data_IF_750606833276
#
_entry.id   IF_750606833276
#
_cell.length_a   1.000
_cell.length_b   1.000
_cell.length_c   1.000
_cell.angle_alpha   90.00
_cell.angle_beta   90.00
_cell.angle_gamma   90.00
#
_symmetry.space_group_name_H-M   'P 1'
#
loop_
_entity.id
_entity.type
_entity.pdbx_description
1 polymer ?
#
# COMPACT_ATOMS: atom_id res chain seq x y z
N UNK A 1 18.79 -36.01 49.04
CA UNK A 1 18.04 -37.36 48.53
C UNK A 1 16.69 -36.31 47.68
N UNK A 2 16.32 -35.54 48.86
CA UNK A 2 15.30 -34.88 48.14
C UNK A 2 15.14 -33.95 47.18
N UNK A 3 16.02 -32.99 46.75
CA UNK A 3 16.19 -32.04 45.70
C UNK A 3 16.40 -32.43 44.55
N UNK A 4 17.01 -33.92 44.27
CA UNK A 4 16.80 -34.58 43.04
C UNK A 4 15.79 -35.38 42.55
N UNK A 5 14.64 -35.51 43.38
CA UNK A 5 13.02 -36.18 43.25
C UNK A 5 12.83 -34.99 43.45
N UNK A 6 12.83 -33.62 43.61
CA UNK A 6 11.80 -32.58 43.16
C UNK A 6 12.27 -32.18 42.09
N UNK A 7 13.23 -31.96 41.64
CA UNK A 7 13.94 -31.03 40.58
C UNK A 7 12.81 -32.13 39.00
N UNK A 8 13.41 -33.57 39.09
CA UNK A 8 13.00 -34.75 38.43
C UNK A 8 11.12 -34.66 38.34
N UNK A 9 10.45 -34.19 39.58
CA UNK A 9 9.03 -33.81 39.49
C UNK A 9 8.46 -32.25 38.48
N UNK A 10 9.07 -31.90 39.10
CA UNK A 10 9.30 -30.73 38.51
C UNK A 10 9.43 -30.73 36.87
N UNK A 11 10.40 -31.49 36.75
CA UNK A 11 10.75 -31.44 35.06
C UNK A 11 10.16 -32.08 34.54
N UNK A 12 9.00 -33.25 34.83
CA UNK A 12 8.20 -34.14 34.46
C UNK A 12 7.15 -33.11 34.56
N UNK A 13 6.48 -32.32 35.45
CA UNK A 13 5.24 -31.46 35.66
C UNK A 13 5.81 -30.78 34.35
N UNK A 14 6.77 -29.92 34.28
CA UNK A 14 7.04 -28.97 32.82
C UNK A 14 6.74 -29.05 31.63
N UNK A 15 7.20 -30.97 31.62
CA UNK A 15 7.11 -31.71 30.25
C UNK A 15 5.24 -31.90 30.35
N UNK A 16 4.56 -32.19 31.54
CA UNK A 16 3.44 -32.60 31.08
C UNK A 16 2.38 -31.17 30.79
N UNK A 17 2.98 -30.59 31.38
CA UNK A 17 2.37 -29.11 31.13
C UNK A 17 2.70 -28.46 29.89
N UNK A 18 3.33 -28.88 29.00
CA UNK A 18 3.23 -28.75 27.49
C UNK A 18 1.60 -28.94 26.98
N UNK A 19 0.77 -28.66 27.30
CA UNK A 19 -0.53 -28.15 27.06
C UNK A 19 -0.61 -28.13 25.56
N UNK A 20 -0.77 -28.98 24.58
CA UNK A 20 -0.61 -28.56 23.05
C UNK A 20 -0.95 -27.66 22.87
N UNK A 21 -0.61 -26.25 22.66
CA UNK A 21 -1.48 -24.91 21.94
C UNK A 21 -2.45 -25.51 21.11
N UNK A 22 -3.66 -24.69 21.34
CA UNK A 22 -4.72 -24.77 20.49
C UNK A 22 -4.50 -25.09 18.94
N UNK A 23 -4.80 -26.10 18.33
CA UNK A 23 -4.09 -26.47 16.88
C UNK A 23 -4.89 -24.96 16.13
N UNK A 24 -4.28 -23.87 15.62
CA UNK A 24 -5.39 -22.91 14.69
C UNK A 24 -5.80 -23.54 13.74
N UNK A 25 -7.32 -22.95 13.82
CA UNK A 25 -8.02 -23.17 12.90
C UNK A 25 -7.86 -22.14 11.61
N UNK A 26 -7.89 -22.77 10.40
CA UNK A 26 -7.52 -22.09 9.27
C UNK A 26 -8.61 -21.95 7.77
N UNK A 27 -9.46 -20.96 7.67
CA UNK A 27 -10.16 -21.11 6.22
C UNK A 27 -9.44 -20.23 5.23
N UNK A 28 -9.98 -20.73 4.30
CA UNK A 28 -9.27 -19.78 2.93
C UNK A 28 -11.06 -19.78 2.19
N UNK A 29 -11.06 -18.34 1.77
CA UNK A 29 -11.61 -17.64 1.09
C UNK A 29 -11.29 -17.10 -0.37
N UNK A 30 -12.05 -17.42 -1.58
CA UNK A 30 -11.62 -17.41 -2.76
C UNK A 30 -12.56 -16.50 -3.73
N UNK A 31 -12.39 -15.26 -3.76
CA UNK A 31 -13.71 -14.31 -4.49
C UNK A 31 -13.54 -14.86 -6.30
N UNK A 32 -14.67 -14.95 -6.36
CA UNK A 32 -14.62 -15.42 -7.68
C UNK A 32 -15.67 -14.29 -8.92
N UNK A 33 -15.33 -13.95 -9.89
CA UNK A 33 -16.15 -14.06 -10.76
C UNK A 33 -15.98 -13.68 -12.61
N UNK A 34 -16.96 -14.83 -13.10
CA UNK A 34 -16.53 -15.38 -14.05
C UNK A 34 -15.17 -16.60 -14.48
N UNK A 35 -15.34 -17.08 -12.77
CA UNK A 35 -14.03 -18.20 -13.53
C UNK A 35 -14.30 -19.31 -13.27
N UNK A 36 -15.58 -19.67 -13.98
CA UNK A 36 -15.57 -21.52 -13.74
C UNK A 36 -14.67 -22.05 -14.50
N UNK A 37 -13.27 -21.93 -15.24
CA UNK A 37 -12.21 -22.27 -16.06
C UNK A 37 -11.31 -22.97 -14.77
N UNK A 38 -11.24 -21.87 -13.78
CA UNK A 38 -10.11 -21.97 -13.08
C UNK A 38 -10.55 -22.07 -11.73
N UNK A 39 -11.13 -22.17 -10.98
CA UNK A 39 -11.99 -22.05 -9.95
C UNK A 39 -11.97 -23.33 -9.07
N UNK A 40 -12.52 -24.33 -9.85
CA UNK A 40 -12.07 -26.02 -9.25
C UNK A 40 -10.70 -26.49 -8.70
N UNK A 41 -9.77 -25.58 -10.35
CA UNK A 41 -8.60 -26.31 -9.58
C UNK A 41 -8.09 -24.86 -8.38
N UNK A 42 -8.31 -24.27 -8.02
CA UNK A 42 -8.00 -23.84 -7.16
C UNK A 42 -8.44 -24.04 -5.42
N UNK A 43 -9.86 -24.07 -5.66
CA UNK A 43 -10.65 -25.26 -4.81
C UNK A 43 -9.54 -26.79 -4.22
N UNK A 44 -9.21 -27.19 -5.59
CA UNK A 44 -8.72 -28.43 -5.36
C UNK A 44 -7.46 -28.80 -4.51
N UNK A 45 -6.39 -27.27 -4.77
CA UNK A 45 -5.18 -26.99 -4.47
C UNK A 45 -5.16 -26.77 -2.87
N UNK A 46 -6.23 -26.10 -2.66
CA UNK A 46 -6.34 -25.44 -1.20
C UNK A 46 -6.99 -26.87 -0.81
N UNK A 47 -7.64 -27.76 -1.15
CA UNK A 47 -8.82 -28.74 -0.35
C UNK A 47 -7.32 -30.34 0.29
N UNK A 48 -6.45 -29.98 -0.99
CA UNK A 48 -4.84 -31.35 -0.47
C UNK A 48 -4.49 -30.88 0.77
N UNK A 49 -4.50 -29.55 1.31
CA UNK A 49 -4.19 -29.62 2.83
C UNK A 49 -4.91 -30.11 3.87
N UNK A 50 -4.59 -30.85 4.68
CA UNK A 50 -5.46 -31.65 5.51
C UNK A 50 -5.31 -30.71 6.54
N UNK A 51 -4.68 -29.47 7.38
CA UNK A 51 -4.76 -28.36 8.11
C UNK A 51 -6.03 -27.38 7.49
N UNK A 52 -6.60 -27.05 6.70
CA UNK A 52 -7.51 -26.51 6.04
C UNK A 52 -8.89 -27.23 6.67
N UNK A 53 -9.53 -26.38 7.45
CA UNK A 53 -10.83 -26.70 7.41
C UNK A 53 -11.48 -26.46 7.16
N UNK A 54 -11.74 -25.12 6.39
CA UNK A 54 -12.98 -24.95 5.59
C UNK A 54 -12.55 -23.98 4.04
N UNK A 55 -12.99 -23.95 3.16
CA UNK A 55 -12.87 -23.52 1.74
C UNK A 55 -14.49 -22.90 1.33
N UNK A 56 -14.28 -21.39 0.92
CA UNK A 56 -15.14 -20.52 1.25
C UNK A 56 -15.05 -20.00 -0.35
N UNK A 57 -15.57 -20.34 -1.40
CA UNK A 57 -16.02 -19.52 -2.45
C UNK A 57 -17.10 -18.56 -2.16
N UNK A 58 -16.83 -17.52 -2.66
CA UNK A 58 -17.31 -16.24 -3.25
C UNK A 58 -17.90 -15.70 -4.32
N UNK A 59 -19.15 -16.05 -5.16
CA UNK A 59 -19.05 -15.90 -6.36
C UNK A 59 -19.77 -14.44 -6.35
N UNK A 60 -18.60 -13.10 -6.92
CA UNK A 60 -19.86 -12.09 -7.01
C UNK A 60 -20.59 -11.83 -8.26
N UNK A 61 -21.80 -12.95 -8.25
CA UNK A 61 -22.41 -12.46 -9.18
C UNK A 61 -22.33 -12.88 -10.36
N UNK A 62 -21.61 -13.94 -10.69
CA UNK A 62 -21.07 -14.79 -12.11
C UNK A 62 -22.26 -15.21 -12.79
N UNK A 63 -22.35 -14.96 -14.56
CA UNK A 63 -23.23 -15.88 -15.18
C UNK A 63 -22.59 -17.29 -16.15
N UNK A 64 -21.63 -17.37 -15.66
CA UNK A 64 -20.37 -18.81 -16.72
C UNK A 64 -20.40 -20.43 -16.14
N UNK A 65 -21.00 -20.10 -14.81
CA UNK A 65 -21.39 -21.52 -14.13
C UNK A 65 -20.15 -21.92 -12.87
N UNK A 66 -19.37 -20.27 -13.06
CA UNK A 66 -18.43 -20.09 -11.63
C UNK A 66 -18.84 -21.13 -10.02
N UNK A 67 -19.99 -20.50 -9.61
CA UNK A 67 -20.59 -21.53 -8.46
C UNK A 67 -20.53 -22.62 -8.32
N UNK A 68 -21.07 -23.22 -10.13
CA UNK A 68 -21.59 -24.89 -9.65
C UNK A 68 -19.85 -25.52 -10.36
N UNK A 69 -19.27 -25.01 -10.68
CA UNK A 69 -17.69 -25.59 -10.82
C UNK A 69 -16.79 -25.43 -9.22
N UNK A 70 -17.25 -24.75 -8.70
CA UNK A 70 -16.52 -24.52 -7.04
C UNK A 70 -17.10 -25.64 -6.29
N UNK A 71 -18.91 -25.63 -6.62
CA UNK A 71 -19.09 -26.59 -5.10
C UNK A 71 -18.80 -27.96 -5.93
N UNK A 72 -18.80 -28.56 -7.04
CA UNK A 72 -18.52 -29.72 -7.56
C UNK A 72 -17.12 -29.99 -6.97
N UNK A 73 -15.74 -29.28 -6.89
CA UNK A 73 -14.53 -29.19 -6.48
C UNK A 73 -14.47 -29.27 -4.42
N UNK A 74 -16.05 -28.96 -3.89
CA UNK A 74 -16.30 -29.49 -2.62
C UNK A 74 -15.78 -28.21 -1.32
N UNK A 75 -16.49 -26.84 -2.31
CA UNK A 75 -16.23 -25.72 -1.67
C UNK A 75 -17.53 -24.77 -1.45
N UNK A 76 -17.35 -24.38 -0.20
CA UNK A 76 -18.76 -23.43 0.29
C UNK A 76 -18.79 -22.52 -0.40
N UNK A 77 -20.09 -22.42 -1.25
CA UNK A 77 -20.31 -21.44 -2.19
C UNK A 77 -21.39 -20.19 -1.55
N UNK A 78 -20.86 -18.98 -1.63
CA UNK A 78 -21.77 -18.01 -1.15
C UNK A 78 -21.78 -17.27 -2.63
N UNK A 79 -23.30 -17.05 -3.19
CA UNK A 79 -23.41 -16.09 -4.24
C UNK A 79 -23.81 -14.96 -4.17
N UNK A 80 -23.41 -13.89 -4.85
CA UNK A 80 -24.44 -12.41 -4.51
C UNK A 80 -24.73 -12.45 -5.85
N UNK A 81 -25.90 -11.25 -5.60
CA UNK A 81 -27.38 -11.33 -6.64
C UNK A 81 -26.65 -10.84 -7.79
N UNK A 82 -25.42 -9.76 -7.58
CA UNK A 82 -24.82 -8.95 -8.62
C UNK A 82 -23.23 -8.80 -8.29
N UNK A 83 -22.49 -7.96 -9.39
CA UNK A 83 -21.16 -7.97 -8.60
C UNK A 83 -21.23 -6.56 -7.57
N UNK A 84 -20.73 -6.68 -6.41
CA UNK A 84 -20.19 -5.71 -5.42
C UNK A 84 -18.91 -5.39 -5.85
N UNK A 85 -17.91 -5.87 -6.26
CA UNK A 85 -16.31 -5.92 -6.39
C UNK A 85 -15.75 -6.79 -5.70
N UNK A 86 -14.38 -7.22 -5.70
CA UNK A 86 -13.50 -7.66 -5.22
C UNK A 86 -13.59 -8.13 -3.88
N UNK A 87 -12.81 -6.71 -3.14
CA UNK A 87 -12.91 -6.49 -1.89
C UNK A 87 -14.33 -7.25 -1.17
N UNK A 88 -15.75 -6.32 -1.43
CA UNK A 88 -17.17 -7.07 -1.00
C UNK A 88 -17.10 -8.54 -1.18
N UNK A 89 -16.51 -9.40 -1.66
CA UNK A 89 -16.29 -10.82 -1.81
C UNK A 89 -15.14 -11.06 -1.28
N UNK A 90 -14.43 -10.83 -0.54
CA UNK A 90 -13.34 -10.49 0.45
C UNK A 90 -14.09 -10.78 1.81
N UNK A 91 -14.61 -9.61 2.15
CA UNK A 91 -15.50 -9.71 3.24
C UNK A 91 -16.64 -10.28 3.46
N UNK A 92 -17.43 -10.73 2.58
CA UNK A 92 -18.13 -11.19 2.83
C UNK A 92 -17.90 -12.88 3.54
N UNK A 93 -17.02 -13.23 2.35
CA UNK A 93 -16.17 -14.32 2.88
C UNK A 93 -15.53 -14.78 4.05
N UNK A 94 -14.50 -13.67 4.51
CA UNK A 94 -14.39 -13.74 6.07
C UNK A 94 -15.55 -13.54 7.38
N UNK A 95 -16.56 -12.72 6.99
CA UNK A 95 -17.66 -12.53 7.75
C UNK A 95 -18.55 -14.35 8.14
N UNK A 96 -18.03 -15.38 7.01
CA UNK A 96 -18.69 -16.24 6.94
C UNK A 96 -17.61 -17.13 7.54
N UNK A 97 -16.32 -17.02 7.38
CA UNK A 97 -15.04 -17.80 8.19
C UNK A 97 -15.27 -17.84 9.12
N UNK A 98 -14.68 -19.03 9.60
CA UNK A 98 -14.54 -19.85 11.30
C UNK A 98 -13.06 -19.45 11.87
N UNK A 99 -12.07 -19.67 11.03
CA UNK A 99 -10.87 -20.14 11.37
C UNK A 99 -9.87 -18.51 11.77
N UNK A 100 -9.24 -19.40 12.67
CA UNK A 100 -8.25 -18.46 13.43
C UNK A 100 -7.29 -18.03 12.58
N UNK A 101 -6.86 -18.33 11.59
CA UNK A 101 -6.38 -17.44 9.90
C UNK A 101 -7.22 -17.97 8.89
N UNK A 102 -7.51 -16.59 8.53
CA UNK A 102 -7.82 -16.89 6.89
C UNK A 102 -6.82 -16.24 5.70
N UNK A 103 -6.89 -17.65 4.73
CA UNK A 103 -5.94 -17.21 3.16
C UNK A 103 -7.26 -16.30 2.70
N UNK A 104 -6.71 -15.54 1.48
CA UNK A 104 -7.48 -15.24 0.59
C UNK A 104 -6.70 -15.68 -0.61
N UNK A 105 -7.48 -16.01 -1.46
CA UNK A 105 -6.79 -16.54 -3.18
C UNK A 105 -7.07 -16.21 -4.04
N UNK A 106 -7.24 -15.89 -5.31
CA UNK A 106 -7.84 -15.27 -6.29
C UNK A 106 -8.16 -16.70 -6.96
N UNK A 107 -9.32 -16.66 -7.77
CA UNK A 107 -10.13 -17.76 -8.62
C UNK A 107 -9.62 -17.58 -9.75
N UNK A 108 -8.30 -16.99 -10.43
CA UNK A 108 -8.08 -17.18 -11.85
C UNK A 108 -6.98 -17.51 -11.61
N UNK A 109 -6.25 -18.41 -10.81
CA UNK A 109 -5.04 -19.18 -10.88
C UNK A 109 -4.81 -20.01 -11.81
N UNK A 110 -4.67 -20.19 -12.68
CA UNK A 110 -4.28 -21.47 -13.83
C UNK A 110 -3.29 -22.93 -13.48
N UNK A 111 -2.47 -22.54 -12.41
CA UNK A 111 -1.56 -22.85 -12.25
C UNK A 111 -1.30 -23.24 -10.79
N UNK A 112 -2.11 -22.86 -10.41
CA UNK A 112 -2.05 -23.05 -8.46
C UNK A 112 -1.71 -24.32 -7.76
N UNK A 113 -0.94 -25.00 -6.64
CA UNK A 113 -0.46 -25.97 -6.35
C UNK A 113 -0.69 -25.50 -5.21
N UNK A 114 -0.72 -27.05 -4.25
CA UNK A 114 -0.99 -26.74 -2.83
C UNK A 114 0.24 -26.64 -2.18
N UNK A 115 1.73 -26.61 -2.46
CA UNK A 115 2.47 -26.07 -1.72
C UNK A 115 2.76 -24.98 -2.15
N UNK A 116 2.17 -23.64 -2.74
CA UNK A 116 2.33 -22.16 -2.94
C UNK A 116 1.09 -21.73 -1.98
N UNK A 117 -0.15 -22.74 -1.57
CA UNK A 117 -1.11 -22.44 -1.04
C UNK A 117 -0.39 -22.57 0.79
N UNK A 118 0.31 -23.67 0.97
CA UNK A 118 0.89 -23.57 1.95
C UNK A 118 1.94 -22.92 2.52
N UNK A 119 2.91 -22.44 1.61
CA UNK A 119 3.67 -21.24 1.49
C UNK A 119 2.96 -19.76 2.08
N UNK A 120 2.15 -19.32 1.57
CA UNK A 120 1.17 -18.73 2.11
C UNK A 120 1.13 -18.21 3.69
N UNK A 121 0.66 -20.11 4.05
CA UNK A 121 -0.44 -19.91 5.70
C UNK A 121 0.68 -20.49 6.42
N UNK A 122 1.85 -21.17 5.85
CA UNK A 122 2.90 -21.48 7.06
C UNK A 122 3.64 -20.37 7.92
N UNK A 123 3.67 -19.74 7.41
CA UNK A 123 4.54 -18.34 8.22
C UNK A 123 4.42 -18.07 9.50
N UNK A 124 2.61 -17.92 9.34
CA UNK A 124 1.43 -17.40 10.30
C UNK A 124 1.20 -18.44 11.56
N UNK A 125 1.27 -19.77 10.94
CA UNK A 125 0.53 -21.32 11.78
C UNK A 125 1.88 -21.22 12.16
N UNK A 126 3.54 -21.15 11.99
CA UNK A 126 4.73 -20.93 12.38
C UNK A 126 4.97 -20.04 13.55
N UNK A 127 4.06 -19.02 13.92
CA UNK A 127 4.46 -17.74 14.42
C UNK A 127 5.48 -16.64 13.77
N UNK A 128 6.03 -16.92 12.71
CA UNK A 128 6.82 -16.21 12.00
C UNK A 128 6.18 -14.88 11.48
N UNK A 129 4.95 -14.66 11.30
CA UNK A 129 4.11 -13.64 10.70
C UNK A 129 2.88 -13.37 11.33
N UNK A 130 2.37 -12.69 11.26
CA UNK A 130 0.60 -12.37 11.40
C UNK A 130 0.07 -11.88 10.01
N UNK A 131 0.91 -11.32 9.04
CA UNK A 131 0.07 -11.43 7.93
C UNK A 131 1.43 -12.06 6.79
N UNK A 132 1.22 -12.58 5.69
CA UNK A 132 1.74 -13.18 4.63
C UNK A 132 0.99 -12.17 3.48
N UNK A 133 2.06 -11.94 2.96
CA UNK A 133 2.01 -11.22 1.46
C UNK A 133 2.82 -11.85 0.30
N UNK A 134 2.00 -12.00 -0.89
CA UNK A 134 2.93 -13.22 -2.03
C UNK A 134 3.70 -12.00 -3.14
N UNK A 135 4.69 -12.78 -3.30
CA UNK A 135 5.50 -12.17 -4.40
C UNK A 135 5.68 -13.38 -5.32
N UNK A 136 6.14 -13.60 -6.66
CA UNK A 136 6.09 -14.36 -7.29
C UNK A 136 7.12 -13.65 -8.73
N UNK A 137 7.65 -14.35 -9.22
CA UNK A 137 8.82 -14.50 -10.37
C UNK A 137 8.80 -13.24 -11.56
N UNK A 138 7.31 -13.00 -12.03
CA UNK A 138 7.16 -12.43 -12.76
C UNK A 138 7.20 -10.91 -12.58
N UNK A 139 7.63 -9.71 -13.39
CA UNK A 139 7.76 -8.59 -13.21
C UNK A 139 6.23 -7.79 -13.06
N UNK A 140 6.32 -6.72 -11.89
CA UNK A 140 5.05 -6.57 -11.08
C UNK A 140 4.39 -6.23 -12.41
N UNK A 141 3.26 -5.81 -12.62
CA UNK A 141 2.11 -5.48 -13.42
C UNK A 141 2.43 -3.64 -13.81
N UNK A 142 1.44 -3.21 -14.62
CA UNK A 142 1.58 -1.65 -14.63
C UNK A 142 1.14 -0.80 -13.90
N UNK A 143 0.17 -1.44 -13.10
CA UNK A 143 -0.43 -0.47 -11.91
C UNK A 143 0.20 -0.52 -10.86
N UNK A 144 1.13 -1.56 -10.50
CA UNK A 144 2.02 -1.94 -9.35
C UNK A 144 3.33 -0.96 -9.82
N UNK A 145 4.09 -1.02 -10.84
CA UNK A 145 4.96 -0.24 -10.91
C UNK A 145 4.83 0.97 -11.14
N UNK A 146 3.57 1.88 -11.98
CA UNK A 146 4.06 2.96 -12.55
C UNK A 146 2.36 3.92 -11.63
N UNK A 147 1.84 2.82 -10.84
CA UNK A 147 0.80 3.83 -9.76
C UNK A 147 1.41 3.52 -7.94
N UNK A 148 1.27 2.23 -8.03
CA UNK A 148 1.30 1.80 -6.24
C UNK A 148 2.57 1.97 -5.87
N UNK A 149 3.54 1.60 -6.51
CA UNK A 149 4.72 1.73 -6.01
C UNK A 149 5.36 3.24 -5.42
N UNK A 150 5.62 4.00 -6.49
CA UNK A 150 5.57 5.40 -6.46
C UNK A 150 4.69 5.94 -5.38
N UNK A 151 3.23 5.86 -5.13
CA UNK A 151 2.71 6.26 -3.56
C UNK A 151 2.84 5.85 -2.66
N UNK A 152 3.04 4.61 -2.31
CA UNK A 152 4.47 3.96 -1.54
C UNK A 152 5.13 4.29 -0.85
N UNK A 153 6.37 4.51 -1.76
CA UNK A 153 7.53 4.97 -1.36
C UNK A 153 7.39 6.73 -1.10
N UNK A 154 5.97 7.16 -1.09
CA UNK A 154 5.96 8.69 -0.77
C UNK A 154 5.40 8.65 0.40
N UNK A 155 4.70 7.73 0.53
CA UNK A 155 3.67 8.44 1.71
C UNK A 155 4.06 6.98 2.90
N UNK A 156 4.50 5.88 2.28
CA UNK A 156 4.48 4.38 3.83
C UNK A 156 6.36 4.10 2.97
N UNK A 157 7.57 4.96 3.10
CA UNK A 157 8.56 4.60 2.37
C UNK A 157 8.76 3.21 3.57
N UNK A 158 8.66 3.17 4.75
CA UNK A 158 8.90 1.76 5.01
C UNK A 158 8.43 0.89 4.75
N UNK A 159 7.59 0.35 3.76
CA UNK A 159 7.10 -0.66 2.93
C UNK A 159 7.84 -0.49 2.11
N UNK A 160 8.73 -2.09 1.76
CA UNK A 160 9.31 -2.13 0.63
C UNK A 160 8.51 -3.63 0.32
N UNK A 161 7.73 -3.59 -0.75
CA UNK A 161 7.02 -4.97 -1.27
C UNK A 161 7.34 -5.28 -2.45
N UNK A 162 7.94 -6.04 -3.29
CA UNK A 162 7.97 -6.29 -4.63
C UNK A 162 6.53 -6.37 -5.17
N UNK A 163 5.72 -7.09 -4.68
CA UNK A 163 4.46 -7.14 -4.93
C UNK A 163 3.58 -6.64 -4.55
N UNK A 164 2.98 -5.27 -3.99
CA UNK A 164 2.42 -4.84 -3.29
C UNK A 164 0.76 -5.17 -3.43
N UNK A 165 0.13 -5.55 -4.80
CA UNK A 165 -0.95 -5.54 -4.86
C UNK A 165 -1.14 -7.03 -5.28
N UNK A 166 -0.19 -8.14 -4.95
CA UNK A 166 -0.57 -9.63 -5.03
C UNK A 166 -1.89 -9.67 -4.26
N UNK A 167 -2.96 -10.16 -5.13
CA UNK A 167 -4.24 -10.69 -4.53
C UNK A 167 -4.35 -11.61 -3.80
N UNK A 168 -2.77 -12.46 -3.45
CA UNK A 168 -2.84 -13.70 -2.70
C UNK A 168 -2.40 -13.03 -1.39
N UNK A 169 -2.91 -13.76 -0.08
CA UNK A 169 -2.48 -13.17 1.59
C UNK A 169 -3.16 -14.26 2.36
N UNK A 170 -2.53 -13.94 3.52
CA UNK A 170 -3.36 -14.83 4.96
C UNK A 170 -2.92 -13.70 6.09
N UNK A 171 -3.76 -13.77 6.70
CA UNK A 171 -3.64 -13.23 8.08
C UNK A 171 -4.59 -13.70 9.05
N UNK A 172 -4.29 -13.23 10.66
CA UNK A 172 -4.96 -13.71 11.31
C UNK A 172 -6.08 -12.61 11.68
N UNK A 173 -7.10 -13.90 12.16
CA UNK A 173 -8.66 -13.25 12.55
C UNK A 173 -8.59 -12.59 13.53
N UNK A 174 -8.21 -12.11 14.27
CA UNK A 174 -8.13 -10.63 15.33
C UNK A 174 -7.19 -9.71 14.57
N UNK A 175 -7.03 -9.92 13.72
CA UNK A 175 -6.31 -8.03 13.24
C UNK A 175 -7.11 -7.89 12.03
N UNK A 176 -7.74 -9.18 11.07
CA UNK A 176 -9.11 -8.59 10.33
C UNK A 176 -10.06 -8.24 10.67
N UNK A 177 -10.20 -8.45 11.75
CA UNK A 177 -11.52 -7.96 13.02
C UNK A 177 -11.34 -6.32 12.97
N UNK A 178 -10.64 -5.88 13.16
CA UNK A 178 -9.90 -4.54 13.56
C UNK A 178 -9.79 -3.47 12.12
N UNK A 179 -9.71 -3.93 10.76
CA UNK A 179 -9.86 -3.20 9.68
C UNK A 179 -10.88 -3.35 9.08
N UNK A 180 -10.95 -2.19 8.03
CA UNK A 180 -11.77 -1.92 7.58
C UNK A 180 -11.36 -2.20 5.62
N UNK A 181 -12.16 -3.57 5.57
CA UNK A 181 -12.15 -4.07 3.59
C UNK A 181 -12.53 -3.02 2.85
N UNK A 182 -11.62 -2.38 1.92
CA UNK A 182 -12.19 -2.20 0.55
C UNK A 182 -13.27 -2.93 -0.10
N UNK A 183 -14.09 -1.96 -1.00
CA UNK A 183 -15.18 -3.31 -1.54
C UNK A 183 -14.17 -3.59 -3.03
N UNK A 184 -13.53 -2.82 -3.52
CA UNK A 184 -12.90 -2.98 -4.70
C UNK A 184 -11.21 -3.64 -4.73
N UNK A 185 -10.66 -3.93 -5.67
CA UNK A 185 -9.06 -4.00 -6.08
C UNK A 185 -8.07 -3.03 -5.05
N UNK A 186 -8.47 -2.06 -4.42
CA UNK A 186 -7.84 -0.96 -3.00
C UNK A 186 -7.36 -1.96 -1.93
N UNK A 187 -8.48 -2.97 -1.60
CA UNK A 187 -8.55 -4.08 -0.58
C UNK A 187 -7.35 -5.11 -0.41
N UNK A 188 -6.33 -5.27 -1.73
CA UNK A 188 -5.23 -5.63 -1.83
C UNK A 188 -4.32 -4.63 -0.91
N UNK A 189 -3.80 -3.57 -1.10
CA UNK A 189 -3.05 -2.71 -0.75
C UNK A 189 -3.57 -2.16 0.27
N UNK A 190 -4.96 -1.80 1.01
CA UNK A 190 -5.23 -1.51 2.18
C UNK A 190 -5.22 -2.25 3.25
N UNK A 191 -5.54 -3.42 3.11
CA UNK A 191 -4.95 -4.70 4.33
C UNK A 191 -3.57 -4.66 4.55
N UNK A 192 -2.06 -4.02 3.99
CA UNK A 192 -1.01 -3.86 3.58
C UNK A 192 -0.47 -2.82 4.30
N UNK A 193 -1.68 -1.67 4.42
CA UNK A 193 -1.38 -0.45 4.59
C UNK A 193 -1.86 -0.74 6.02
N UNK A 194 -2.52 -1.41 6.81
CA UNK A 194 -3.36 -1.55 8.00
C UNK A 194 -2.56 -2.20 8.63
N UNK A 195 -1.89 -3.61 7.93
CA UNK A 195 -1.18 -4.20 9.11
C UNK A 195 0.02 -3.33 9.69
N UNK A 196 0.87 -2.53 8.64
CA UNK A 196 2.05 -1.88 9.19
C UNK A 196 1.43 -0.97 9.52
N UNK A 197 0.82 -0.16 10.02
CA UNK A 197 0.32 1.09 10.80
C UNK A 197 -0.17 0.35 12.39
N UNK A 198 -0.48 -0.54 12.38
CA UNK A 198 -0.41 -1.39 13.56
C UNK A 198 0.48 -2.34 13.73
N UNK A 199 1.74 -1.90 13.24
CA UNK A 199 3.12 -2.95 13.65
C UNK A 199 2.46 -4.67 13.82
N UNK A 200 1.97 -4.87 12.86
CA UNK A 200 1.78 -6.06 12.16
C UNK A 200 3.07 -7.07 12.10
N UNK A 201 3.42 -8.28 11.85
CA UNK A 201 4.40 -8.73 11.79
C UNK A 201 3.85 -9.26 10.03
N UNK A 202 4.65 -8.54 9.16
CA UNK A 202 4.04 -8.67 7.87
C UNK A 202 5.20 -9.44 7.12
N UNK A 203 5.01 -10.16 6.29
CA UNK A 203 6.01 -11.34 5.93
C UNK A 203 5.83 -11.41 4.13
N UNK A 204 6.91 -11.29 3.02
CA UNK A 204 6.99 -11.23 1.84
C UNK A 204 6.80 -12.82 1.68
N UNK A 205 6.46 -13.26 0.96
CA UNK A 205 6.44 -14.96 0.69
C UNK A 205 6.48 -14.77 -1.20
N UNK A 206 7.36 -15.69 -1.59
CA UNK A 206 7.86 -16.37 -2.83
C UNK A 206 6.93 -17.39 -2.91
N UNK A 207 5.80 -17.67 -3.87
CA UNK A 207 5.13 -18.69 -4.49
C UNK A 207 5.52 -18.80 -5.71
N UNK A 208 6.96 -18.53 -6.48
CA UNK A 208 7.46 -19.11 -7.77
C UNK A 208 6.52 -18.41 -8.97
N UNK A 209 6.62 -19.44 -10.12
CA UNK A 209 5.37 -18.66 -10.85
C UNK A 209 4.09 -19.08 -10.74
N UNK A 210 3.15 -17.61 -11.40
CA UNK A 210 1.95 -17.83 -11.39
C UNK A 210 1.61 -17.57 -12.83
N UNK A 211 0.54 -17.68 -13.22
CA UNK A 211 -0.33 -17.91 -14.57
C UNK A 211 -1.75 -17.21 -14.01
N UNK A 212 -1.94 -15.90 -14.85
CA UNK A 212 -3.27 -15.43 -14.69
C UNK A 212 -3.28 -15.18 -15.77
N UNK A 213 -5.02 -14.36 -16.18
CA UNK A 213 -5.65 -13.55 -16.94
C UNK A 213 -4.58 -12.62 -17.78
N UNK A 214 -4.74 -11.82 -18.32
CA UNK A 214 -4.41 -10.45 -18.98
C UNK A 214 -5.90 -9.34 -18.72
N UNK A 215 -5.51 -8.63 -18.09
CA UNK A 215 -6.68 -7.20 -17.56
C UNK A 215 -6.34 -6.72 -19.18
N UNK A 216 -7.38 -6.12 -19.51
CA UNK A 216 -7.60 -4.89 -20.63
C UNK A 216 -7.24 -3.23 -20.32
N UNK A 217 -6.35 -2.62 -20.86
CA UNK A 217 -6.19 -1.16 -20.50
C UNK A 217 -7.85 -0.43 -19.69
N UNK A 218 -8.54 -0.71 -20.04
CA UNK A 218 -9.84 -0.39 -19.34
C UNK A 218 -10.04 -0.91 -17.82
N UNK A 219 -9.45 -1.91 -17.46
CA UNK A 219 -9.66 -2.56 -16.55
C UNK A 219 -8.70 -2.28 -15.37
N UNK A 220 -7.56 -1.77 -16.07
CA UNK A 220 -6.38 -1.57 -15.56
C UNK A 220 -6.32 -0.15 -14.69
N UNK A 221 -7.13 0.99 -15.67
CA UNK A 221 -6.82 2.15 -15.52
C UNK A 221 -8.41 2.23 -14.32
N UNK A 222 -9.43 1.16 -13.94
CA UNK A 222 -10.40 1.22 -13.42
C UNK A 222 -9.78 0.64 -11.60
N UNK A 223 -8.78 0.07 -11.71
CA UNK A 223 -7.95 -0.62 -10.58
C UNK A 223 -6.40 0.56 -10.25
N UNK A 224 -6.54 0.96 -10.98
CA UNK A 224 -5.27 2.09 -10.41
C UNK A 224 -5.78 3.10 -9.83
N UNK A 225 -7.30 3.66 -10.63
CA UNK A 225 -7.55 4.99 -9.28
C UNK A 225 -8.29 4.18 -7.86
N UNK A 226 -8.80 3.04 -7.75
CA UNK A 226 -9.27 2.56 -6.92
C UNK A 226 -7.73 1.96 -5.97
N UNK A 227 -6.84 1.64 -6.43
CA UNK A 227 -5.87 1.59 -5.59
C UNK A 227 -4.73 2.75 -5.26
N UNK A 228 -5.30 4.14 -6.11
CA UNK A 228 -4.68 5.37 -5.29
C UNK A 228 -5.87 6.09 -4.43
N UNK A 229 -6.99 5.58 -4.88
CA UNK A 229 -7.71 6.23 -3.88
C UNK A 229 -7.30 5.57 -2.26
N UNK A 230 -7.27 4.40 -2.42
CA UNK A 230 -7.46 3.21 -1.21
C UNK A 230 -5.77 4.05 -0.54
N UNK A 231 -4.49 4.12 -1.09
CA UNK A 231 -3.49 4.64 -0.61
C UNK A 231 -3.28 6.25 0.18
N UNK A 232 -4.50 6.92 -0.61
CA UNK A 232 -4.80 8.42 -0.54
C UNK A 232 -5.81 8.25 0.99
N UNK A 233 -6.15 7.28 0.58
CA UNK A 233 -7.77 7.63 1.93
C UNK A 233 -6.58 7.11 3.21
N UNK A 234 -6.25 6.06 2.92
CA UNK A 234 -5.03 5.29 4.16
C UNK A 234 -3.94 6.32 4.54
N UNK A 235 -3.31 7.13 3.72
CA UNK A 235 -2.25 7.93 3.58
C UNK A 235 -3.08 9.42 4.96
N UNK A 236 -4.46 9.93 4.35
CA UNK A 236 -5.30 10.96 5.47
C UNK A 236 -5.23 10.24 6.87
N UNK A 237 -6.00 9.14 6.51
CA UNK A 237 -6.54 8.60 7.89
C UNK A 237 -5.54 8.04 8.89
N UNK A 238 -3.91 7.47 8.49
CA UNK A 238 -3.08 7.91 9.33
C UNK A 238 -1.95 8.85 9.63
N UNK A 239 -2.62 10.37 9.20
CA UNK A 239 -1.76 11.46 9.08
C UNK A 239 -0.45 11.49 8.71
N UNK A 240 -0.13 10.82 7.80
CA UNK A 240 0.90 10.39 6.42
C UNK A 240 0.63 11.82 6.02
N UNK A 241 -0.74 12.79 5.48
CA UNK A 241 -0.51 13.41 4.50
C UNK A 241 -0.21 14.63 5.26
N UNK A 242 0.10 14.68 6.52
CA UNK A 242 1.05 15.88 7.12
C UNK A 242 2.25 16.25 7.00
N UNK A 243 2.80 15.11 6.17
CA UNK A 243 4.51 15.50 5.39
C UNK A 243 3.75 16.23 4.10
N UNK A 244 2.90 16.00 3.61
CA UNK A 244 2.45 16.42 1.75
C UNK A 244 2.05 17.97 2.37
N UNK A 245 1.21 18.20 3.41
CA UNK A 245 0.90 19.46 3.60
C UNK A 245 2.22 20.51 4.11
N UNK A 246 2.71 20.29 4.71
CA UNK A 246 4.04 20.78 5.52
C UNK A 246 5.26 21.02 4.27
N UNK A 247 5.40 20.15 3.21
CA UNK A 247 6.16 20.15 1.77
C UNK A 247 5.43 21.35 0.80
N UNK A 248 3.90 21.03 1.07
CA UNK A 248 3.14 21.80 -0.09
C UNK A 248 2.86 23.48 0.59
N UNK A 249 2.68 23.49 2.06
CA UNK A 249 3.45 25.08 2.42
C UNK A 249 4.62 25.51 2.62
N UNK A 250 5.54 24.49 2.22
CA UNK A 250 6.96 25.53 2.12
C UNK A 250 6.87 25.72 0.74
N UNK A 251 6.39 25.09 0.05
CA UNK A 251 6.63 25.02 -1.54
C UNK A 251 5.42 26.44 -1.88
N UNK A 252 4.36 26.73 -1.45
CA UNK A 252 3.52 27.63 -1.57
C UNK A 252 3.68 28.90 -0.99
N UNK A 253 4.72 28.94 0.08
CA UNK A 253 4.85 30.17 0.93
C UNK A 253 6.46 30.76 0.33
N UNK A 254 7.40 29.71 -0.57
CA UNK A 254 8.10 30.19 -0.99
C UNK A 254 8.06 31.11 -2.80
N UNK A 255 7.00 30.31 -3.30
CA UNK A 255 6.74 31.08 -4.67
C UNK A 255 5.85 32.70 -3.80
N UNK A 256 4.62 32.38 -3.22
CA UNK A 256 4.65 33.77 -2.80
C UNK A 256 5.39 34.95 -1.85
N UNK A 257 6.40 34.29 -1.87
CA UNK A 257 7.37 35.39 -1.34
C UNK A 257 7.97 36.04 -2.56
N UNK A 258 9.10 34.78 -3.51
CA UNK A 258 9.11 35.06 -4.36
C UNK A 258 8.36 36.20 -5.60
N UNK A 259 7.01 36.07 -5.52
CA UNK A 259 6.13 36.81 -6.22
C UNK A 259 5.73 37.72 -5.32
N UNK A 260 5.76 38.14 -4.30
CA UNK A 260 5.72 39.42 -3.68
C UNK A 260 6.93 39.97 -3.70
N UNK A 261 8.18 40.16 -3.93
CA UNK A 261 9.24 40.06 -4.14
C UNK A 261 9.46 40.37 -5.84
N UNK A 262 9.04 40.08 -6.65
CA UNK A 262 8.19 40.20 -8.18
C UNK A 262 7.55 41.53 -8.22
N UNK A 263 6.25 41.55 -7.40
CA UNK A 263 5.88 42.69 -7.61
C UNK A 263 6.29 43.95 -6.80
N UNK A 264 7.20 43.59 -5.79
CA UNK A 264 7.92 44.77 -4.79
C UNK A 264 8.97 45.55 -5.77
N UNK A 265 9.45 44.94 -6.63
CA UNK A 265 10.63 45.11 -7.99
C UNK A 265 9.73 46.08 -8.98
N UNK A 266 8.66 45.09 -9.29
CA UNK A 266 7.28 46.20 -10.81
C UNK A 266 7.24 47.26 -10.07
N UNK A 267 6.39 47.41 -9.07
CA UNK A 267 6.22 48.93 -8.29
C UNK A 267 7.07 49.75 -7.87
N UNK A 268 7.85 49.79 -7.80
CA UNK A 268 9.59 50.50 -7.72
C UNK A 268 9.86 51.07 -9.07
N UNK A 269 9.97 50.18 -10.12
CA UNK A 269 10.44 50.63 -11.22
C UNK A 269 9.31 51.12 -12.51
N UNK A 270 7.83 50.85 -12.27
CA UNK A 270 6.90 50.95 -13.21
C UNK A 270 5.36 51.58 -12.26
N UNK A 271 5.32 51.60 -11.15
CA UNK A 271 4.40 52.14 -10.94
C UNK A 271 4.51 53.45 -9.93
N UNK A 272 4.94 55.01 -10.77
CA UNK A 272 4.53 56.16 -10.35
C UNK A 272 4.39 56.67 -8.87
N UNK A 273 3.28 56.20 -8.84
CA UNK A 273 2.31 56.21 -7.13
C UNK A 273 2.48 55.67 -6.15
N UNK A 274 3.59 54.70 -6.42
CA UNK A 274 3.48 54.01 -4.92
C UNK A 274 4.99 54.08 -4.74
N UNK A 275 5.20 55.06 -3.58
CA UNK A 275 6.59 55.67 -2.78
C UNK A 275 7.39 53.87 -3.12
N UNK A 276 8.97 54.36 -3.31
CA UNK A 276 10.10 53.79 -3.49
C UNK A 276 10.40 52.83 -2.35
N UNK A 277 10.00 53.59 -0.95
CA UNK A 277 10.02 52.72 0.25
C UNK A 277 9.41 51.41 0.55
N UNK A 278 7.85 51.99 -0.28
CA UNK A 278 6.74 50.95 -0.48
C UNK A 278 7.28 49.45 -1.08
N UNK A 279 7.61 49.76 -2.17
CA UNK A 279 8.17 48.97 -3.17
C UNK A 279 9.57 47.80 -2.59
N UNK A 280 10.66 48.71 -2.04
CA UNK A 280 11.42 48.00 -1.32
C UNK A 280 11.68 47.25 -0.32
N UNK A 281 10.35 47.71 0.05
CA UNK A 281 9.92 46.44 1.71
C UNK A 281 9.05 45.65 1.12
N UNK A 282 8.48 45.43 0.21
CA UNK A 282 8.06 44.54 -0.26
C UNK A 282 8.67 43.43 -0.94
N UNK A 283 10.13 44.09 -1.42
CA UNK A 283 10.96 43.08 -1.67
C UNK A 283 11.63 42.37 -0.91
N UNK A 284 12.01 43.19 0.28
CA UNK A 284 12.44 42.74 1.47
C UNK A 284 11.70 41.52 2.21
N UNK A 285 11.02 42.10 2.66
CA UNK A 285 9.68 41.15 3.39
C UNK A 285 9.59 39.67 2.11
N UNK A 286 9.51 39.96 0.83
CA UNK A 286 9.45 38.56 -0.10
C UNK A 286 10.22 37.68 0.30
N UNK A 287 11.65 38.44 -0.37
CA UNK A 287 13.00 37.63 -0.03
C UNK A 287 13.19 36.38 1.21
N UNK A 288 12.75 37.68 2.12
CA UNK A 288 12.79 36.84 3.82
C UNK A 288 12.07 35.66 3.89
N UNK A 289 10.64 35.67 3.82
CA UNK A 289 9.86 35.13 3.30
C UNK A 289 10.07 33.43 2.22
N UNK A 290 10.59 34.00 1.24
CA UNK A 290 11.08 32.84 0.54
C UNK A 290 12.12 31.82 0.86
N UNK A 291 13.11 32.76 1.09
CA UNK A 291 14.33 31.92 1.90
C UNK A 291 14.21 31.40 3.32
N UNK A 292 13.41 31.61 4.25
CA UNK A 292 13.04 31.01 5.07
C UNK A 292 12.35 29.22 4.93
N UNK A 293 11.46 29.30 3.71
CA UNK A 293 10.66 28.62 3.59
C UNK A 293 11.32 27.44 2.43
N UNK A 294 12.41 28.62 1.38
CA UNK A 294 13.18 27.27 0.51
C UNK A 294 14.33 26.48 1.27
N UNK A 295 14.98 27.17 2.82
CA UNK A 295 16.03 26.60 3.71
C UNK A 295 15.09 25.15 4.50
N UNK A 296 13.64 25.82 4.62
CA UNK A 296 13.05 24.20 5.78
C UNK A 296 12.69 24.07 4.52
N UNK A 297 12.27 23.94 3.26
CA UNK A 297 11.99 22.65 2.41
C UNK A 297 13.65 22.12 2.00
N UNK A 298 14.18 22.76 1.65
CA UNK A 298 15.80 21.88 1.57
C UNK A 298 15.82 20.94 2.28
N UNK A 299 16.19 21.39 3.98
CA UNK A 299 16.51 20.67 5.45
C UNK A 299 15.45 19.28 5.27
N UNK A 300 14.00 19.52 4.86
CA UNK A 300 13.13 18.34 5.23
C UNK A 300 13.07 17.16 4.03
N UNK A 301 13.37 18.18 2.54
CA UNK A 301 13.69 17.14 1.25
C UNK A 301 14.84 16.32 1.37
N UNK A 302 16.49 17.11 1.65
CA UNK A 302 17.65 16.71 1.93
C UNK A 302 17.30 15.00 2.81
N UNK A 303 16.65 15.26 3.87
CA UNK A 303 16.69 13.85 4.55
C UNK A 303 16.00 12.84 3.87
N UNK A 304 15.04 13.28 2.89
CA UNK A 304 14.50 11.96 1.76
C UNK A 304 15.58 11.46 0.91
N UNK A 305 16.47 12.41 0.89
CA UNK A 305 17.24 11.98 -0.58
C UNK A 305 18.46 11.51 -0.29
N UNK A 306 19.03 11.68 1.25
CA UNK A 306 20.47 10.99 1.15
C UNK A 306 19.84 9.09 1.86
N UNK A 307 18.46 8.57 0.88
CA UNK A 307 18.47 7.13 1.60
C UNK A 307 19.13 6.24 -0.04
N UNK A 308 20.60 5.57 0.86
CA UNK A 308 21.13 4.63 -0.09
C UNK A 308 20.63 3.93 -1.41
N UNK A 309 19.28 3.51 -1.24
CA UNK A 309 19.02 2.49 -2.41
C UNK A 309 18.55 3.37 -3.75
N UNK A 310 18.31 4.37 -3.95
CA UNK A 310 17.83 5.00 -5.09
C UNK A 310 18.26 7.00 -5.70
N UNK A 311 19.62 6.70 -5.55
CA UNK A 311 20.13 8.47 -5.45
C UNK A 311 19.28 8.93 -6.73
N UNK A 312 19.49 8.62 -7.86
CA UNK A 312 18.86 9.01 -9.28
C UNK A 312 17.23 9.49 -9.33
N UNK A 313 16.56 8.43 -8.62
CA UNK A 313 14.96 8.61 -8.69
C UNK A 313 14.83 9.66 -7.76
N UNK A 314 15.66 9.79 -6.44
CA UNK A 314 15.30 10.42 -5.78
C UNK A 314 15.57 12.21 -5.81
N UNK A 315 16.69 11.83 -6.99
CA UNK A 315 17.50 13.59 -7.94
C UNK A 315 16.08 14.26 -8.61
N UNK A 316 15.77 13.28 -9.57
CA UNK A 316 14.73 13.86 -10.20
C UNK A 316 13.33 13.75 -9.70
N UNK A 317 12.78 13.27 -8.77
CA UNK A 317 11.93 13.73 -7.75
C UNK A 317 12.00 14.90 -7.27
N UNK A 318 13.44 15.13 -6.56
CA UNK A 318 13.67 16.62 -5.94
C UNK A 318 13.46 18.20 -7.24
N UNK A 319 14.34 17.83 -8.05
CA UNK A 319 14.30 18.82 -9.43
C UNK A 319 12.67 19.40 -9.18
N UNK A 320 11.59 18.01 -9.51
CA UNK A 320 10.14 18.47 -9.96
C UNK A 320 9.54 19.12 -9.02
N UNK A 321 9.78 18.65 -7.84
CA UNK A 321 9.04 19.41 -6.58
C UNK A 321 9.65 20.90 -6.21
N UNK A 322 10.55 20.58 -6.76
CA UNK A 322 11.47 22.38 -6.60
C UNK A 322 11.18 23.47 -8.01
N UNK A 323 10.54 22.27 -9.16
CA UNK A 323 10.33 23.10 -9.92
C UNK A 323 9.43 24.90 -10.22
N UNK A 324 8.98 24.81 -9.54
CA UNK A 324 7.67 26.11 -10.09
C UNK A 324 8.70 26.98 -9.11
N UNK A 325 9.65 26.78 -7.83
CA UNK A 325 10.11 27.78 -7.42
C UNK A 325 11.37 28.32 -7.96
N UNK A 326 11.93 27.25 -8.76
CA UNK A 326 13.03 27.48 -9.77
C UNK A 326 12.75 28.38 -10.60
N UNK A 327 11.55 27.97 -11.32
CA UNK A 327 11.23 29.08 -12.43
C UNK A 327 10.48 30.65 -11.59
N UNK A 328 9.67 30.61 -10.58
CA UNK A 328 9.39 31.73 -9.82
C UNK A 328 11.10 32.62 -9.79
N UNK A 329 12.11 31.78 -9.25
CA UNK A 329 13.53 32.70 -8.88
C UNK A 329 14.14 33.13 -10.59
N UNK A 330 14.18 31.94 -11.55
CA UNK A 330 14.29 32.67 -12.82
C UNK A 330 13.62 34.27 -13.61
N UNK A 331 12.49 33.82 -12.98
CA UNK A 331 11.49 35.48 -13.24
C UNK A 331 11.57 36.48 -12.74
N UNK A 332 12.14 36.35 -10.82
CA UNK A 332 12.68 37.67 -10.76
C UNK A 332 14.34 37.99 -10.52
N UNK A 333 14.71 36.84 -11.09
CA UNK A 333 16.39 37.63 -11.65
C UNK A 333 16.07 37.82 -13.13
N UNK A 334 15.35 37.36 -13.96
CA UNK A 334 15.38 38.05 -15.18
C UNK A 334 15.05 39.39 -15.57
N UNK A 335 13.90 39.87 -14.09
CA UNK A 335 13.22 41.29 -14.04
C UNK A 335 14.55 42.05 -13.24
N UNK A 336 14.98 41.57 -12.78
CA UNK A 336 16.06 42.60 -11.92
C UNK A 336 17.68 42.92 -13.17
N UNK A 337 17.89 41.97 -13.73
CA UNK A 337 18.52 41.91 -15.17
C UNK A 337 18.39 43.01 -15.75
N UNK A 338 17.04 43.01 -16.46
CA UNK A 338 16.50 43.75 -17.21
C UNK A 338 16.80 44.93 -17.02
N UNK A 339 16.42 45.47 -15.47
CA UNK A 339 16.07 46.81 -14.79
C UNK A 339 17.72 47.15 -14.48
N UNK A 340 18.66 46.53 -13.97
CA UNK A 340 20.01 47.17 -14.48
C UNK A 340 20.85 47.27 -15.86
N UNK A 341 19.90 46.92 -16.82
CA UNK A 341 20.64 47.26 -17.95
C UNK A 341 21.44 45.94 -18.22
N UNK A 342 21.38 44.71 -17.73
CA UNK A 342 22.39 43.61 -17.93
C UNK A 342 22.13 42.90 -18.95
N UNK A 343 21.03 42.95 -19.40
CA UNK A 343 20.67 42.31 -20.63
C UNK A 343 19.87 43.47 -21.89
#
# INVERSE_FOLDING_TARGET
>A
MSWVILFFILLVASIKNRESEPKMTVSIVIPAYNEAKTVENVVKAAKSLNYVDEIIVVDDGSSDGTSEAAERAGATVIKHPKNKGKGAALNTGFKKSTGDIVAFIDADLQNLTSKQVENIIMPILNGKADVTKTKFKRKAGRVTELTAKPLLNFFFPELKFEQPLSGQFAAKRSFLNNIKFEKDYGVDVGIVLDADVRGMKIKEVDIGEIEHSMSTLTELNATANEVVRTIVDRAMEYGRVSMMDTLGKYIRMSILGLSLSSLGVFSVFFIKMVPTVAGATLVIAGLIIALYYIIKLIKRSFNIILRPDKKFTSIKSFLYMHFPIIVSALILIAMLATLLGAV
#
